data_IF_105147383773
#
_entry.id   IF_105147383773
#
_cell.length_a   1.000
_cell.length_b   1.000
_cell.length_c   1.000
_cell.angle_alpha   90.00
_cell.angle_beta   90.00
_cell.angle_gamma   90.00
#
_symmetry.space_group_name_H-M   'P 1'
#
loop_
_entity.id
_entity.type
_entity.pdbx_description
1 polymer ?
#
# COMPACT_ATOMS: atom_id res chain seq x y z
N UNK A 1 -7.80 21.20 12.52
CA UNK A 1 -7.39 20.08 12.71
C UNK A 1 -6.24 19.70 11.78
N UNK A 2 -5.29 18.81 12.72
CA UNK A 2 -3.84 18.28 11.65
C UNK A 2 -4.34 16.89 11.25
N UNK A 3 -3.35 16.44 9.92
CA UNK A 3 -4.05 15.66 9.25
C UNK A 3 -2.82 14.68 8.97
N UNK A 4 -2.71 13.20 8.81
CA UNK A 4 -1.16 12.54 9.08
C UNK A 4 -1.47 11.79 8.04
N UNK A 5 -0.89 11.28 7.13
CA UNK A 5 -0.96 10.26 6.02
C UNK A 5 0.06 8.71 6.76
N UNK A 6 -0.44 7.99 6.36
CA UNK A 6 0.51 6.17 6.24
C UNK A 6 0.61 5.58 4.69
N UNK A 7 2.08 5.66 4.45
CA UNK A 7 1.99 5.09 2.92
C UNK A 7 2.85 3.77 3.11
N UNK A 8 2.03 2.49 3.21
CA UNK A 8 2.96 1.12 3.85
C UNK A 8 3.48 0.44 2.11
N UNK A 9 4.73 0.23 1.86
CA UNK A 9 5.10 -0.62 1.02
C UNK A 9 4.49 -2.28 0.63
N UNK A 10 3.58 -1.91 -0.51
CA UNK A 10 2.90 -2.78 -1.40
C UNK A 10 2.00 -3.59 0.10
N UNK A 11 1.41 -3.16 1.13
CA UNK A 11 1.05 -3.92 2.23
C UNK A 11 0.25 -2.56 2.56
N UNK A 12 -0.63 -3.43 3.93
CA UNK A 12 -1.73 -2.08 4.77
C UNK A 12 -1.79 -2.99 6.06
N UNK A 13 -0.50 -3.20 6.53
CA UNK A 13 -0.37 -3.85 7.91
C UNK A 13 -0.50 -3.02 8.84
N UNK A 14 -0.09 -1.48 8.49
CA UNK A 14 0.29 -0.59 9.60
C UNK A 14 -1.52 0.00 10.16
N UNK A 15 -2.30 -0.16 9.13
CA UNK A 15 -3.46 0.46 8.54
C UNK A 15 -4.26 1.04 9.97
N UNK A 16 -4.86 -0.54 10.40
CA UNK A 16 -5.57 -0.53 12.20
C UNK A 16 -4.65 0.59 12.78
N UNK A 17 -3.38 0.01 13.27
CA UNK A 17 -2.63 0.36 14.83
C UNK A 17 -2.82 2.08 14.37
N UNK A 18 -2.30 2.50 12.80
CA UNK A 18 -1.93 3.57 12.63
C UNK A 18 -3.13 4.68 12.74
N UNK A 19 -4.47 4.30 11.82
CA UNK A 19 -6.14 5.19 12.51
C UNK A 19 -6.41 5.08 13.81
N UNK A 20 -6.12 3.79 14.72
CA UNK A 20 -6.48 3.93 16.30
C UNK A 20 -5.77 5.03 16.99
N UNK A 21 -4.11 4.76 16.55
CA UNK A 21 -3.62 5.57 17.54
C UNK A 21 -3.36 7.38 16.59
N UNK A 22 -3.79 7.74 15.44
CA UNK A 22 -3.96 8.74 15.18
C UNK A 22 -5.32 9.37 15.92
N UNK A 23 -6.30 8.87 15.62
CA UNK A 23 -7.45 9.17 16.38
C UNK A 23 -7.58 9.60 17.34
N UNK A 24 -7.11 9.03 18.34
CA UNK A 24 -6.81 9.17 19.67
C UNK A 24 -5.82 10.22 20.21
N UNK A 25 -4.89 10.87 19.41
CA UNK A 25 -4.22 12.05 19.45
C UNK A 25 -5.37 13.24 18.52
N UNK A 26 -6.37 12.95 18.05
CA UNK A 26 -7.18 14.24 17.83
C UNK A 26 -6.81 14.55 16.30
N UNK A 27 -5.85 13.61 15.61
CA UNK A 27 -5.82 13.66 14.08
C UNK A 27 -6.57 13.20 12.90
N UNK A 28 -6.76 13.52 12.23
CA UNK A 28 -7.41 12.85 11.12
C UNK A 28 -6.73 11.74 10.02
N UNK A 29 -6.63 10.62 10.41
CA UNK A 29 -5.67 9.82 9.67
C UNK A 29 -5.88 9.48 8.33
N UNK A 30 -5.39 9.35 7.38
CA UNK A 30 -5.30 8.95 5.76
C UNK A 30 -4.71 8.29 5.71
N UNK A 31 -5.28 6.53 5.28
CA UNK A 31 -4.29 5.46 4.60
C UNK A 31 -4.12 5.37 3.60
N UNK A 32 -2.68 5.12 2.98
CA UNK A 32 -2.51 4.77 1.76
C UNK A 32 -1.78 3.88 1.74
N UNK A 33 -1.16 3.38 0.55
CA UNK A 33 -0.38 2.06 0.48
C UNK A 33 0.59 2.51 -0.74
N UNK A 34 1.88 2.10 -1.29
CA UNK A 34 2.77 2.03 -2.28
C UNK A 34 2.45 0.53 -3.33
N UNK A 35 1.65 0.63 -3.89
CA UNK A 35 1.09 -0.63 -4.59
C UNK A 35 2.43 -0.76 -5.56
N UNK A 36 2.46 -2.00 -6.07
CA UNK A 36 3.27 -2.29 -7.29
C UNK A 36 1.98 -2.43 -8.19
N UNK A 37 2.13 -2.57 -9.33
CA UNK A 37 0.99 -2.57 -10.12
C UNK A 37 1.87 -3.26 -11.16
N UNK A 38 1.32 -4.17 -11.80
CA UNK A 38 2.25 -4.72 -13.21
C UNK A 38 1.93 -4.52 -14.38
N UNK A 39 3.16 -4.23 -15.09
CA UNK A 39 2.85 -3.45 -16.58
C UNK A 39 2.06 -3.97 -17.73
N UNK A 40 1.40 -5.47 -17.40
CA UNK A 40 0.58 -5.69 -18.01
C UNK A 40 -1.15 -6.44 -17.74
N UNK A 41 -1.68 -6.89 -17.90
CA UNK A 41 -3.01 -7.79 -17.44
C UNK A 41 -2.67 -9.02 -17.15
N UNK A 42 -2.91 -8.98 -15.67
CA UNK A 42 -3.28 -10.16 -14.78
C UNK A 42 -4.05 -11.46 -15.93
N UNK A 43 -4.53 -10.70 -17.05
CA UNK A 43 -5.08 -12.19 -17.21
C UNK A 43 -4.20 -12.21 -18.90
N UNK A 44 -3.47 -11.65 -19.27
CA UNK A 44 -2.24 -12.24 -20.01
C UNK A 44 -1.75 -13.17 -19.87
N UNK A 45 -1.75 -14.27 -20.73
CA UNK A 45 -0.54 -14.80 -19.93
C UNK A 45 0.53 -15.27 -21.19
N UNK A 46 1.34 -14.53 -20.95
CA UNK A 46 2.75 -14.68 -21.48
C UNK A 46 3.57 -15.65 -21.31
N UNK A 47 3.45 -16.47 -22.20
CA UNK A 47 3.95 -17.85 -22.33
C UNK A 47 5.61 -17.71 -21.94
N UNK A 48 5.79 -18.43 -20.99
CA UNK A 48 7.59 -18.76 -20.60
C UNK A 48 8.62 -17.50 -20.87
N UNK A 49 9.11 -16.93 -20.00
CA UNK A 49 10.36 -15.91 -19.36
C UNK A 49 10.37 -15.72 -18.33
N UNK A 50 10.79 -16.06 -17.35
CA UNK A 50 11.74 -15.51 -15.90
C UNK A 50 11.45 -14.19 -16.26
N UNK A 51 10.95 -13.02 -15.72
CA UNK A 51 11.80 -12.09 -15.54
C UNK A 51 11.35 -11.60 -14.31
N UNK A 52 11.88 -12.41 -13.09
CA UNK A 52 12.08 -12.16 -11.69
C UNK A 52 12.41 -10.26 -11.42
N UNK A 53 11.31 -9.30 -11.66
CA UNK A 53 11.58 -8.47 -10.70
C UNK A 53 11.92 -8.77 -9.05
N UNK A 54 12.48 -9.45 -8.61
CA UNK A 54 13.08 -9.17 -7.27
C UNK A 54 13.68 -8.03 -7.66
N UNK A 55 13.02 -6.64 -6.14
CA UNK A 55 13.59 -5.99 -5.41
C UNK A 55 13.80 -6.62 -4.25
#
# INVERSE_FOLDING_TARGET
SADMAITDHGNLFGAIQFYTTARKKGLKPIIGCEIYVAKESRHKKSGGGDQSNHL
#
